data_IF_840585588620
#
_entry.id   IF_840585588620
#
_cell.length_a   1.000
_cell.length_b   1.000
_cell.length_c   1.000
_cell.angle_alpha   90.00
_cell.angle_beta   90.00
_cell.angle_gamma   90.00
#
_symmetry.space_group_name_H-M   'P 1'
#
loop_
_entity.id
_entity.type
_entity.pdbx_description
1 polymer ?
#
# COMPACT_ATOMS: atom_id res chain seq x y z
N UNK A 1 -29.39 -17.10 -12.17
CA UNK A 1 -28.57 -16.36 -13.73
C UNK A 1 -27.58 -16.67 -13.88
N UNK A 2 -27.36 -17.00 -15.72
CA UNK A 2 -26.58 -18.04 -15.87
C UNK A 2 -25.37 -16.65 -15.91
N UNK A 3 -24.23 -17.14 -15.37
CA UNK A 3 -23.36 -15.84 -15.46
C UNK A 3 -22.74 -15.95 -16.92
N UNK A 4 -22.76 -15.16 -17.57
CA UNK A 4 -22.07 -14.78 -18.93
C UNK A 4 -20.70 -14.92 -19.27
N UNK A 5 -20.57 -16.57 -19.83
CA UNK A 5 -19.25 -16.71 -20.41
C UNK A 5 -18.45 -15.89 -20.46
N UNK A 6 -17.88 -14.93 -19.97
CA UNK A 6 -16.69 -13.94 -20.73
C UNK A 6 -15.75 -14.72 -21.81
N UNK A 7 -15.89 -14.01 -22.64
CA UNK A 7 -14.94 -14.95 -23.58
C UNK A 7 -13.19 -14.97 -23.01
N UNK A 8 -12.87 -15.94 -23.41
CA UNK A 8 -11.48 -16.11 -23.16
C UNK A 8 -10.59 -15.03 -23.44
N UNK A 9 -10.29 -13.73 -22.22
CA UNK A 9 -8.84 -12.85 -22.60
C UNK A 9 -7.60 -12.91 -22.73
N UNK A 10 -7.94 -12.75 -23.62
CA UNK A 10 -5.92 -12.87 -24.10
C UNK A 10 -5.09 -12.02 -22.97
N UNK A 11 -4.22 -12.87 -22.63
CA UNK A 11 -3.26 -12.68 -21.50
C UNK A 11 -2.18 -11.21 -21.75
N UNK A 12 -2.02 -11.22 -22.77
CA UNK A 12 -1.42 -10.14 -23.80
C UNK A 12 -2.24 -8.81 -23.89
N UNK A 13 -3.27 -8.90 -24.43
CA UNK A 13 -3.80 -7.34 -24.16
C UNK A 13 -4.67 -7.01 -22.75
N UNK A 14 -4.83 -7.92 -21.67
CA UNK A 14 -5.12 -7.99 -20.28
C UNK A 14 -3.76 -6.98 -19.75
N UNK A 15 -2.26 -7.68 -20.07
CA UNK A 15 -1.41 -6.64 -19.44
C UNK A 15 -0.99 -5.39 -20.07
N UNK A 16 -1.59 -5.13 -21.37
CA UNK A 16 -1.34 -4.20 -22.04
C UNK A 16 -2.16 -2.72 -21.37
N UNK A 17 -3.67 -3.59 -21.23
CA UNK A 17 -4.21 -2.22 -20.20
C UNK A 17 -4.02 -2.51 -19.23
N UNK A 18 -3.91 -2.99 -18.35
CA UNK A 18 -3.47 -2.74 -16.92
C UNK A 18 -1.83 -2.23 -16.99
N UNK A 19 -1.13 -2.35 -17.66
CA UNK A 19 -0.02 -1.13 -18.54
C UNK A 19 -0.76 0.49 -18.56
N UNK A 20 -1.81 0.46 -19.50
CA UNK A 20 -2.41 1.45 -19.77
C UNK A 20 -2.85 2.54 -18.00
N UNK A 21 -3.47 1.36 -17.45
CA UNK A 21 -4.08 1.84 -16.30
C UNK A 21 -2.93 2.61 -15.26
N UNK A 22 -1.35 1.68 -15.48
CA UNK A 22 -0.40 2.01 -14.56
C UNK A 22 0.21 3.36 -14.82
N UNK A 23 -0.12 3.89 -15.99
CA UNK A 23 0.26 6.01 -16.43
C UNK A 23 -0.83 6.65 -16.26
N UNK A 24 -1.96 6.11 -16.20
CA UNK A 24 -2.91 7.26 -15.73
C UNK A 24 -3.15 7.28 -14.50
N UNK A 25 -2.92 6.42 -14.01
CA UNK A 25 -3.96 6.21 -12.30
C UNK A 25 -3.04 7.41 -11.19
N UNK A 26 -3.06 8.51 -11.53
CA UNK A 26 -2.40 9.34 -10.40
C UNK A 26 -3.52 9.73 -9.76
N UNK A 27 -2.97 10.46 -8.44
CA UNK A 27 -3.82 10.87 -7.00
C UNK A 27 -4.20 10.07 -6.10
N UNK A 28 -3.64 8.30 -6.01
CA UNK A 28 -4.36 7.76 -5.29
C UNK A 28 -5.43 6.57 -5.25
N UNK A 29 -6.21 5.89 -4.61
CA UNK A 29 -7.06 4.76 -4.74
C UNK A 29 -8.54 4.69 -6.07
N UNK A 30 -9.23 6.36 -5.07
CA UNK A 30 -10.01 7.07 -5.51
C UNK A 30 -9.96 7.01 -7.05
N UNK A 31 -9.28 8.14 -7.59
CA UNK A 31 -8.59 8.28 -8.93
C UNK A 31 -8.14 6.75 -10.06
N UNK A 32 -8.10 5.78 -9.14
CA UNK A 32 -6.99 4.69 -9.91
C UNK A 32 -8.58 3.98 -10.11
N UNK A 33 -9.66 3.57 -9.32
CA UNK A 33 -10.45 3.18 -9.54
C UNK A 33 -11.96 3.80 -10.60
N UNK A 34 -11.74 5.34 -10.92
CA UNK A 34 -12.19 5.82 -12.36
C UNK A 34 -10.99 5.43 -13.54
N UNK A 35 -10.11 5.08 -13.42
CA UNK A 35 -9.34 4.54 -14.46
C UNK A 35 -9.71 2.83 -14.79
N UNK A 36 -9.56 2.53 -13.26
CA UNK A 36 -9.82 0.70 -13.85
C UNK A 36 -10.97 0.77 -14.59
N UNK A 37 -12.57 1.70 -14.20
CA UNK A 37 -13.55 1.66 -14.60
C UNK A 37 -14.08 2.43 -16.34
N UNK A 38 -13.13 3.31 -16.26
CA UNK A 38 -12.71 3.93 -17.95
C UNK A 38 -12.17 2.72 -18.61
N UNK A 39 -10.88 2.22 -18.68
CA UNK A 39 -9.88 0.81 -18.96
C UNK A 39 -11.08 -0.38 -19.58
N UNK A 40 -10.69 -0.85 -18.26
CA UNK A 40 -11.17 -2.21 -18.32
C UNK A 40 -12.84 -2.50 -18.15
N UNK A 41 -13.92 -1.91 -17.62
CA UNK A 41 -14.85 -2.00 -17.48
C UNK A 41 -15.46 -1.43 -19.28
N UNK A 42 -15.50 0.27 -19.00
CA UNK A 42 -15.92 0.80 -20.13
C UNK A 42 -15.67 0.38 -21.63
N UNK A 43 -14.35 0.39 -21.67
CA UNK A 43 -13.59 0.36 -23.07
C UNK A 43 -13.57 -1.00 -23.15
N UNK A 44 -13.21 -1.92 -22.20
CA UNK A 44 -12.60 -3.37 -23.09
C UNK A 44 -13.97 -4.37 -22.23
N UNK A 45 -14.59 -4.19 -21.40
CA UNK A 45 -15.89 -4.98 -21.06
C UNK A 45 -15.15 -6.63 -20.11
N UNK A 46 -14.30 -5.99 -19.47
CA UNK A 46 -13.45 -7.24 -18.35
C UNK A 46 -14.35 -7.81 -17.34
N UNK A 47 -15.01 -6.90 -17.23
CA UNK A 47 -15.99 -7.08 -15.66
C UNK A 47 -16.69 -6.34 -15.85
N UNK A 48 -18.22 -6.14 -14.86
CA UNK A 48 -19.36 -5.49 -14.97
C UNK A 48 -18.80 -4.59 -14.15
N UNK A 49 -19.13 -3.24 -14.04
CA UNK A 49 -19.62 -2.49 -12.79
C UNK A 49 -19.74 -2.74 -11.09
N UNK A 50 -20.58 -3.61 -11.00
CA UNK A 50 -20.89 -3.91 -9.78
C UNK A 50 -19.74 -5.68 -9.74
N UNK A 51 -19.64 -6.01 -10.63
CA UNK A 51 -18.13 -7.08 -10.16
C UNK A 51 -16.99 -6.40 -9.47
N UNK A 52 -16.49 -4.79 -10.16
CA UNK A 52 -15.66 -4.02 -9.72
C UNK A 52 -16.01 -3.26 -8.37
N UNK A 53 -17.19 -3.04 -8.04
CA UNK A 53 -17.29 -2.19 -6.85
C UNK A 53 -17.34 -3.70 -6.02
N UNK A 54 -18.02 -5.26 -6.25
CA UNK A 54 -17.82 -6.00 -4.92
C UNK A 54 -16.27 -6.59 -4.53
N UNK A 55 -15.51 -6.40 -5.80
CA UNK A 55 -13.86 -6.70 -5.10
C UNK A 55 -13.46 -5.50 -4.93
N UNK A 56 -13.69 -3.78 -5.23
CA UNK A 56 -12.93 -2.88 -4.29
C UNK A 56 -13.75 -3.18 -2.65
N UNK A 57 -15.05 -3.48 -2.31
CA UNK A 57 -15.68 -3.46 -1.34
C UNK A 57 -14.92 -4.91 -0.37
N UNK A 58 -14.28 -6.06 -0.98
CA UNK A 58 -13.27 -7.14 -0.41
C UNK A 58 -12.15 -6.34 -0.33
N UNK A 59 -11.83 -5.87 -0.98
CA UNK A 59 -10.24 -5.22 -0.93
C UNK A 59 -10.11 -3.97 0.04
N UNK A 60 -10.82 -3.45 0.04
CA UNK A 60 -11.21 -2.74 0.94
C UNK A 60 -11.11 -3.12 2.73
N UNK A 61 -11.74 -4.19 2.91
CA UNK A 61 -11.26 -5.54 3.99
C UNK A 61 -10.04 -6.29 4.41
N UNK A 62 -9.18 -6.50 3.55
CA UNK A 62 -8.28 -7.14 3.58
C UNK A 62 -6.77 -6.10 4.00
N UNK A 63 -5.84 -6.50 4.53
CA UNK A 63 -4.59 -5.82 4.90
C UNK A 63 -4.25 -5.52 3.65
N UNK A 64 -3.86 -4.75 3.11
CA UNK A 64 -2.66 -4.15 1.69
C UNK A 64 -3.02 -2.84 1.06
N UNK A 65 -2.41 -2.72 0.54
CA UNK A 65 -3.16 -1.21 -1.06
C UNK A 65 -4.27 -1.63 -1.31
N UNK A 66 -5.55 -1.81 -1.14
CA UNK A 66 -6.50 -1.55 -1.66
C UNK A 66 -6.61 -1.64 -3.25
N UNK A 67 -6.57 -0.47 -3.65
CA UNK A 67 -6.27 -0.24 -5.40
C UNK A 67 -5.37 -0.99 -6.37
N UNK A 68 -4.49 -1.66 -5.88
CA UNK A 68 -3.73 -2.98 -6.16
C UNK A 68 -4.22 -3.76 -5.95
N UNK A 69 -4.10 -4.54 -4.85
CA UNK A 69 -5.69 -5.80 -4.33
C UNK A 69 -6.53 -5.66 -5.19
N UNK A 70 -7.63 -4.81 -5.68
CA UNK A 70 -8.63 -4.55 -6.84
C UNK A 70 -7.86 -5.23 -7.84
N UNK A 71 -6.91 -4.59 -8.63
CA UNK A 71 -6.84 -4.89 -9.77
C UNK A 71 -5.46 -6.17 -10.12
N UNK A 72 -5.15 -6.48 -8.67
CA UNK A 72 -4.75 -7.87 -8.84
C UNK A 72 -5.58 -8.82 -8.54
N UNK A 73 -7.13 -8.64 -7.99
CA UNK A 73 -7.84 -9.43 -7.94
C UNK A 73 -9.02 -9.49 -8.87
N UNK A 74 -9.09 -8.48 -10.31
CA UNK A 74 -9.40 -8.46 -11.46
C UNK A 74 -8.60 -9.40 -12.39
N UNK A 75 -7.21 -9.26 -12.45
CA UNK A 75 -6.39 -10.26 -12.91
C UNK A 75 -6.51 -11.84 -12.87
N UNK A 76 -6.81 -11.99 -11.29
CA UNK A 76 -7.13 -13.62 -10.61
C UNK A 76 -8.40 -13.94 -11.15
N UNK A 77 -9.50 -13.07 -11.54
CA UNK A 77 -10.97 -13.11 -11.91
C UNK A 77 -10.72 -13.51 -13.64
N UNK A 78 -9.69 -12.78 -14.20
CA UNK A 78 -9.71 -13.16 -15.60
C UNK A 78 -9.07 -14.44 -15.87
N UNK A 79 -7.53 -14.21 -15.14
CA UNK A 79 -6.73 -15.75 -16.02
C UNK A 79 -6.05 -16.23 -14.77
N UNK A 80 -6.80 -16.54 -13.21
CA UNK A 80 -6.32 -17.13 -12.22
C UNK A 80 -5.09 -16.22 -11.59
N UNK A 81 -4.36 -17.34 -10.72
CA UNK A 81 -3.25 -16.63 -9.91
C UNK A 81 -1.59 -16.03 -10.81
N UNK A 82 -1.81 -17.32 -11.86
CA UNK A 82 -0.26 -16.30 -12.61
C UNK A 82 -0.34 -15.32 -13.13
N UNK A 83 -1.97 -14.55 -14.06
CA UNK A 83 -2.48 -13.72 -14.56
C UNK A 83 -2.31 -12.84 -13.22
N UNK A 84 -2.80 -13.16 -11.79
CA UNK A 84 -3.00 -11.98 -10.88
C UNK A 84 -1.18 -11.26 -10.78
N UNK A 85 -0.38 -12.66 -10.71
CA UNK A 85 1.10 -12.56 -10.32
C UNK A 85 1.60 -11.13 -11.28
N UNK A 86 0.95 -11.47 -12.68
CA UNK A 86 1.88 -10.78 -13.87
C UNK A 86 1.06 -9.26 -13.71
N UNK A 87 -0.05 -8.86 -13.44
CA UNK A 87 -1.03 -7.99 -13.27
C UNK A 87 0.00 -6.76 -12.37
N UNK A 88 0.01 -7.73 -10.75
CA UNK A 88 0.98 -7.09 -9.68
C UNK A 88 2.28 -6.42 -10.37
N UNK A 89 2.83 -7.36 -11.12
CA UNK A 89 3.99 -7.18 -11.62
C UNK A 89 4.55 -5.30 -12.88
N UNK A 90 2.93 -5.91 -13.73
CA UNK A 90 3.35 -4.33 -14.73
C UNK A 90 2.11 -3.26 -14.35
N UNK A 91 1.52 -3.50 -13.53
CA UNK A 91 0.77 -2.18 -12.97
C UNK A 91 2.14 -1.35 -11.84
N UNK A 92 2.67 -2.06 -11.05
CA UNK A 92 3.61 -1.30 -10.63
C UNK A 92 5.13 -1.17 -11.18
N UNK A 93 5.70 -1.81 -12.05
CA UNK A 93 6.30 -1.89 -12.81
C UNK A 93 7.05 -0.38 -13.07
N UNK A 94 6.47 0.60 -13.81
CA UNK A 94 6.77 1.84 -14.25
C UNK A 94 6.81 2.84 -13.63
N UNK A 95 6.33 2.69 -12.35
CA UNK A 95 6.74 3.56 -11.09
C UNK A 95 7.86 3.31 -10.11
N UNK A 96 7.82 1.94 -10.21
CA UNK A 96 9.25 1.59 -9.47
C UNK A 96 10.59 1.52 -9.89
N UNK A 97 10.52 1.67 -11.50
CA UNK A 97 11.64 2.25 -12.26
C UNK A 97 12.01 3.28 -11.83
N UNK A 98 10.62 4.55 -12.13
CA UNK A 98 10.97 5.88 -11.84
C UNK A 98 11.16 6.37 -10.16
N UNK A 99 10.59 5.66 -9.56
CA UNK A 99 11.19 5.67 -7.95
C UNK A 99 12.47 5.32 -7.30
N UNK A 100 13.05 4.40 -8.47
CA UNK A 100 14.41 3.71 -7.99
C UNK A 100 15.89 4.64 -8.61
N UNK A 101 14.87 5.09 -9.94
CA UNK A 101 15.92 6.37 -10.77
C UNK A 101 15.78 7.64 -9.80
N UNK A 102 14.62 8.09 -9.24
CA UNK A 102 14.58 9.09 -8.11
C UNK A 102 15.46 9.09 -7.03
N UNK A 103 15.70 8.10 -6.54
CA UNK A 103 16.21 7.64 -5.61
C UNK A 103 17.94 7.39 -5.83
N UNK A 104 18.23 8.31 -6.90
CA UNK A 104 19.91 9.20 -7.49
C UNK A 104 19.71 10.25 -7.96
N UNK A 105 18.38 10.82 -7.77
CA UNK A 105 18.55 12.45 -8.08
C UNK A 105 19.38 13.60 -7.28
N UNK A 106 19.33 13.27 -6.26
CA UNK A 106 20.44 14.35 -5.61
C UNK A 106 22.26 13.99 -6.04
N UNK A 107 22.50 12.89 -6.62
CA UNK A 107 24.08 12.37 -7.62
C UNK A 107 23.82 12.64 -8.62
N UNK A 108 22.54 13.13 -9.34
CA UNK A 108 22.36 13.43 -11.06
C UNK A 108 22.30 14.77 -10.89
N UNK A 109 21.65 15.37 -10.22
CA UNK A 109 21.89 17.08 -10.45
C UNK A 109 23.29 17.57 -9.66
N UNK A 110 23.87 16.98 -8.59
CA UNK A 110 25.69 16.61 -8.47
C UNK A 110 26.48 17.09 -9.84
N UNK A 111 26.38 15.68 -10.39
CA UNK A 111 26.51 15.39 -12.14
C UNK A 111 26.90 16.72 -13.11
N UNK A 112 25.56 17.12 -13.11
CA UNK A 112 25.06 18.60 -13.69
C UNK A 112 25.47 19.65 -13.40
N UNK A 113 25.72 19.30 -12.15
CA UNK A 113 25.81 20.97 -11.56
C UNK A 113 24.85 22.23 -11.42
N UNK A 114 23.30 21.15 -10.79
CA UNK A 114 22.26 21.62 -10.90
C UNK A 114 22.08 22.16 -9.43
N UNK A 115 21.13 23.30 -9.28
CA UNK A 115 21.14 23.76 -7.86
C UNK A 115 19.84 22.74 -6.75
N UNK A 116 20.59 21.91 -5.88
CA UNK A 116 19.41 21.33 -5.42
C UNK A 116 18.51 22.36 -4.10
N UNK A 117 18.52 23.63 -4.42
CA UNK A 117 18.00 24.61 -3.37
C UNK A 117 15.94 24.27 -3.95
N UNK A 118 15.33 23.85 -4.82
CA UNK A 118 14.14 23.18 -5.39
C UNK A 118 13.81 22.39 -4.65
N UNK A 119 14.68 20.87 -4.17
CA UNK A 119 14.34 19.90 -3.90
C UNK A 119 13.64 19.89 -2.11
N UNK A 120 14.32 21.51 -1.47
CA UNK A 120 13.69 21.85 0.00
C UNK A 120 12.41 22.01 -0.03
N UNK A 121 11.63 22.34 -0.96
CA UNK A 121 10.21 22.48 -0.93
C UNK A 121 9.42 21.33 -1.24
N UNK A 122 9.69 20.17 -1.58
CA UNK A 122 9.16 18.94 -1.90
C UNK A 122 9.09 18.39 -0.39
N UNK A 123 9.84 18.42 0.87
CA UNK A 123 9.51 17.75 2.30
C UNK A 123 8.39 18.68 2.54
N UNK A 124 8.01 19.81 3.05
CA UNK A 124 7.39 20.36 3.26
C UNK A 124 5.82 19.96 2.39
N UNK A 125 5.71 20.11 1.32
CA UNK A 125 4.53 19.50 0.58
C UNK A 125 4.09 18.00 1.31
N UNK A 126 5.11 17.16 1.04
CA UNK A 126 5.15 15.74 1.64
C UNK A 126 3.66 15.97 2.88
N UNK A 127 4.50 16.61 3.84
CA UNK A 127 4.35 16.93 5.25
C UNK A 127 2.80 17.46 4.67
N UNK A 128 2.43 18.40 3.87
CA UNK A 128 0.95 18.80 3.51
C UNK A 128 -0.08 18.00 2.89
N UNK A 129 0.21 17.13 2.75
CA UNK A 129 -0.12 16.15 1.72
C UNK A 129 -0.62 14.63 3.17
N UNK A 130 0.46 14.23 3.77
CA UNK A 130 0.13 14.06 4.76
C UNK A 130 -1.23 14.69 6.01
N UNK A 131 -0.91 15.28 6.38
CA UNK A 131 -2.05 16.28 6.98
C UNK A 131 -3.78 16.67 5.97
N UNK A 132 -3.59 16.33 5.21
CA UNK A 132 -4.85 16.24 4.03
C UNK A 132 -5.14 15.28 3.74
N UNK A 133 -4.47 13.95 3.89
CA UNK A 133 -4.59 12.06 3.93
C UNK A 133 -5.15 12.29 5.68
N UNK A 134 -4.85 12.34 6.26
CA UNK A 134 -5.01 12.51 7.97
C UNK A 134 -6.58 13.18 7.70
N UNK A 135 -6.44 14.71 7.49
CA UNK A 135 -7.88 15.13 7.75
C UNK A 135 -8.94 14.40 7.10
N UNK A 136 -8.84 14.05 5.72
CA UNK A 136 -9.85 13.40 4.46
C UNK A 136 -10.50 11.74 5.25
N UNK A 137 -9.42 11.69 5.76
CA UNK A 137 -9.62 10.21 6.96
C UNK A 137 -10.26 10.41 8.07
N UNK A 138 -10.12 11.02 8.84
CA UNK A 138 -10.28 11.90 9.69
C UNK A 138 -11.78 12.29 10.37
N UNK A 139 -12.17 13.22 8.95
CA UNK A 139 -13.25 13.06 8.60
C UNK A 139 -14.85 12.32 8.24
N UNK A 140 -14.31 11.05 7.54
CA UNK A 140 -14.58 9.82 7.40
C UNK A 140 -15.18 9.05 8.66
N UNK A 141 -13.70 8.81 8.96
CA UNK A 141 -14.33 7.84 10.68
C UNK A 141 -14.37 8.34 12.03
N UNK A 142 -14.01 9.37 11.97
CA UNK A 142 -14.34 9.96 13.60
C UNK A 142 -15.72 10.73 13.45
N UNK A 143 -17.18 9.95 13.83
CA UNK A 143 -18.23 10.06 13.82
C UNK A 143 -18.60 11.00 15.37
N UNK A 144 -18.28 9.84 15.81
CA UNK A 144 -18.55 10.04 17.55
C UNK A 144 -17.16 10.15 18.26
N UNK A 145 -18.03 10.79 19.96
CA UNK A 145 -17.05 10.93 21.38
C UNK A 145 -16.04 9.49 21.08
N UNK A 146 -16.70 8.15 20.67
CA UNK A 146 -15.73 6.94 21.14
C UNK A 146 -14.50 7.17 19.95
N UNK A 147 -15.07 7.04 18.81
CA UNK A 147 -13.99 7.10 17.54
C UNK A 147 -13.14 8.28 17.89
N UNK A 148 -13.47 9.52 18.35
CA UNK A 148 -12.34 10.31 18.58
C UNK A 148 -11.34 9.97 19.67
N UNK A 149 -11.89 9.09 21.03
CA UNK A 149 -11.48 8.37 21.97
C UNK A 149 -10.66 7.77 21.26
N UNK A 150 -10.48 6.70 20.43
CA UNK A 150 -9.96 5.55 19.74
C UNK A 150 -8.41 6.59 19.13
N UNK A 151 -9.09 7.92 18.68
CA UNK A 151 -7.96 8.50 17.55
C UNK A 151 -7.09 9.19 18.66
N UNK A 152 -7.43 9.73 19.60
CA UNK A 152 -6.57 10.26 20.63
C UNK A 152 -5.99 9.08 21.11
N UNK A 153 -6.37 8.00 21.47
CA UNK A 153 -5.87 6.89 22.22
C UNK A 153 -4.16 6.78 21.02
N UNK A 154 -4.61 6.19 20.16
CA UNK A 154 -4.00 6.32 18.21
C UNK A 154 -3.11 7.28 18.30
N UNK A 155 -3.07 8.20 18.65
CA UNK A 155 -2.26 9.68 18.44
C UNK A 155 -1.24 9.65 19.42
N UNK A 156 -1.71 9.92 20.64
CA UNK A 156 -0.89 9.59 21.77
C UNK A 156 -0.32 8.60 22.09
N UNK A 157 -0.54 7.32 22.00
CA UNK A 157 0.27 6.21 21.79
C UNK A 157 1.11 5.73 21.08
N UNK A 158 1.42 6.40 19.83
CA UNK A 158 1.99 6.50 19.11
C UNK A 158 3.52 7.63 18.92
N UNK A 159 2.86 8.47 19.79
CA UNK A 159 3.68 9.41 20.03
C UNK A 159 4.78 9.31 20.96
N UNK A 160 4.23 8.87 22.22
CA UNK A 160 5.28 8.51 22.92
C UNK A 160 6.02 7.18 22.78
N UNK A 161 5.47 6.19 22.26
CA UNK A 161 6.17 4.90 22.24
C UNK A 161 6.99 4.92 20.66
N UNK A 162 7.66 5.01 20.88
CA UNK A 162 8.87 4.99 19.23
C UNK A 162 8.78 3.95 19.16
N UNK A 163 7.90 2.63 18.44
CA UNK A 163 8.77 1.74 18.42
C UNK A 163 7.47 0.99 17.58
N UNK A 164 7.86 0.09 16.46
CA UNK A 164 7.43 -0.39 15.45
C UNK A 164 5.82 -1.69 15.72
N UNK A 165 5.95 -2.24 17.02
CA UNK A 165 4.55 -2.88 17.55
C UNK A 165 3.63 -2.28 18.36
N UNK A 166 4.24 -1.04 18.44
CA UNK A 166 3.01 0.40 18.42
C UNK A 166 1.68 0.06 17.71
N UNK A 167 1.80 0.29 16.48
CA UNK A 167 1.02 0.25 15.27
C UNK A 167 0.28 -0.89 15.26
N UNK A 168 0.68 -1.97 15.71
CA UNK A 168 -0.30 -3.15 15.67
C UNK A 168 -1.14 -3.16 16.83
N UNK A 169 -0.07 -3.12 17.76
CA UNK A 169 -0.71 -2.89 18.94
C UNK A 169 -2.57 -1.87 19.27
N UNK A 170 -2.35 -0.84 18.73
CA UNK A 170 -3.07 0.16 18.62
C UNK A 170 -4.06 -0.15 17.69
N UNK A 171 -4.07 -0.82 16.94
CA UNK A 171 -5.44 -1.35 15.63
C UNK A 171 -5.76 -2.22 16.54
N UNK A 172 -4.93 -3.18 17.29
CA UNK A 172 -5.69 -4.56 17.80
C UNK A 172 -6.24 -4.34 18.49
N UNK A 173 -5.94 -3.28 19.91
CA UNK A 173 -6.69 -2.60 20.80
C UNK A 173 -8.30 -2.05 20.31
N UNK A 174 -8.42 -1.25 19.37
CA UNK A 174 -9.04 -0.52 18.80
C UNK A 174 -9.86 -1.13 18.26
N UNK A 175 -9.91 -2.27 17.27
CA UNK A 175 -10.71 -3.25 16.91
C UNK A 175 -10.86 -4.22 17.96
N UNK A 176 -10.96 -4.29 19.08
CA UNK A 176 -11.49 -4.97 19.96
C UNK A 176 -12.33 -4.13 21.30
N UNK A 177 -12.32 -2.59 21.55
CA UNK A 177 -12.53 -2.14 21.82
C UNK A 177 -13.85 -1.71 20.79
N UNK A 178 -13.89 -1.61 19.37
CA UNK A 178 -15.29 -1.39 18.86
C UNK A 178 -16.20 -2.49 18.66
N UNK A 179 -15.53 -3.84 18.53
CA UNK A 179 -16.11 -4.98 18.47
C UNK A 179 -17.22 -5.08 19.86
N UNK A 180 -16.34 -5.13 21.12
CA UNK A 180 -16.96 -5.08 22.48
C UNK A 180 -17.84 -3.86 22.62
N UNK A 181 -18.08 -2.73 21.47
CA UNK A 181 -19.02 -1.58 21.92
C UNK A 181 -19.70 -2.09 20.82
N UNK A 182 -19.64 -2.72 19.57
CA UNK A 182 -20.70 -2.83 18.36
C UNK A 182 -22.04 -3.30 18.90
N UNK A 183 -22.71 -3.14 18.57
CA UNK A 183 -24.55 -3.18 18.77
C UNK A 183 -25.18 -4.34 17.87
N UNK A 184 -24.36 -4.67 16.97
CA UNK A 184 -24.60 -5.69 15.84
C UNK A 184 -25.06 -6.86 16.24
N UNK A 185 -25.93 -7.14 16.45
CA UNK A 185 -26.31 -8.73 16.34
C UNK A 185 -25.94 -9.49 15.49
N UNK A 186 -25.74 -10.90 15.46
CA UNK A 186 -25.57 -11.94 14.59
C UNK A 186 -24.10 -11.53 13.74
N UNK A 187 -23.17 -11.12 14.73
CA UNK A 187 -21.47 -10.81 13.98
C UNK A 187 -20.88 -12.22 13.73
N UNK A 188 -21.05 -13.39 14.47
CA UNK A 188 -21.25 -14.39 14.43
C UNK A 188 -21.86 -15.31 13.75
N UNK A 189 -21.45 -15.28 11.99
CA UNK A 189 -21.44 -15.93 11.20
C UNK A 189 -20.99 -17.21 10.75
N UNK A 190 -21.03 -18.36 11.00
CA UNK A 190 -20.39 -19.47 10.77
C UNK A 190 -20.14 -19.89 8.91
N UNK A 191 -19.65 -19.42 8.53
CA UNK A 191 -18.53 -19.56 7.81
C UNK A 191 -17.47 -20.52 7.38
N UNK A 192 -18.23 -22.30 6.66
CA UNK A 192 -17.21 -22.68 6.31
C UNK A 192 -15.92 -22.59 5.52
N UNK A 193 -15.02 -22.03 6.23
CA UNK A 193 -13.65 -21.77 5.39
C UNK A 193 -12.84 -22.98 4.70
N UNK A 194 -12.74 -22.74 3.33
CA UNK A 194 -11.43 -23.37 2.91
C UNK A 194 -10.92 -22.56 1.96
N UNK A 195 -10.31 -21.78 2.88
CA UNK A 195 -8.87 -21.30 2.04
C UNK A 195 -8.16 -21.72 1.43
N UNK A 196 -7.19 -21.30 0.78
CA UNK A 196 -6.15 -21.39 -0.05
C UNK A 196 -4.91 -21.89 0.35
N UNK A 197 -4.77 -22.75 1.74
CA UNK A 197 -3.46 -22.97 2.65
C UNK A 197 -2.11 -22.92 1.61
N UNK A 198 -2.08 -23.11 0.51
CA UNK A 198 -0.74 -23.08 0.06
C UNK A 198 -0.42 -21.40 0.16
N UNK A 199 -1.15 -20.75 -0.50
CA UNK A 199 -1.21 -18.65 -0.07
C UNK A 199 -0.70 -18.84 1.34
N UNK A 200 -1.30 -19.45 2.08
CA UNK A 200 -1.31 -19.13 3.80
C UNK A 200 0.22 -19.34 4.01
N UNK A 201 0.48 -21.04 3.94
CA UNK A 201 1.54 -21.05 4.13
C UNK A 201 2.75 -20.28 3.61
N UNK A 202 3.03 -19.51 2.44
CA UNK A 202 3.87 -19.07 1.65
C UNK A 202 3.61 -17.87 2.17
N UNK A 203 2.65 -17.44 2.57
CA UNK A 203 2.94 -15.73 3.83
C UNK A 203 3.43 -16.34 5.01
N UNK A 204 2.83 -16.71 5.80
CA UNK A 204 3.48 -17.35 6.55
C UNK A 204 5.49 -17.43 6.86
N UNK A 205 5.41 -18.35 5.69
CA UNK A 205 6.90 -18.67 5.97
C UNK A 205 7.70 -17.40 5.55
N UNK A 206 7.52 -16.65 4.90
CA UNK A 206 7.91 -15.30 4.08
C UNK A 206 7.74 -14.47 5.67
N UNK A 207 6.86 -14.28 6.14
CA UNK A 207 6.34 -13.48 7.62
C UNK A 207 7.49 -14.00 8.50
N UNK A 208 7.47 -15.27 8.47
CA UNK A 208 8.42 -15.55 9.97
C UNK A 208 9.81 -16.01 9.87
N UNK A 209 9.64 -16.53 8.44
CA UNK A 209 11.26 -16.49 8.03
C UNK A 209 11.84 -15.14 8.07
N UNK A 210 11.06 -13.59 7.75
CA UNK A 210 12.23 -12.64 7.44
C UNK A 210 12.20 -12.67 8.74
N UNK A 211 11.20 -12.79 9.92
CA UNK A 211 11.76 -12.14 11.34
C UNK A 211 12.67 -13.05 11.73
N UNK A 212 12.98 -14.51 11.31
CA UNK A 212 13.42 -15.33 12.40
C UNK A 212 15.16 -15.37 11.51
N UNK A 213 14.98 -14.54 9.87
CA UNK A 213 16.21 -14.07 9.36
C UNK A 213 17.16 -12.98 9.45
N UNK A 214 16.16 -12.13 10.19
CA UNK A 214 16.41 -10.74 10.45
C UNK A 214 16.70 -10.78 11.53
N UNK A 215 16.60 -11.60 12.71
CA UNK A 215 16.67 -11.67 13.73
C UNK A 215 18.55 -12.73 14.49
N UNK A 216 18.75 -13.32 13.14
CA UNK A 216 19.90 -14.03 13.45
C UNK A 216 20.98 -13.81 12.16
N UNK A 217 20.67 -13.05 11.35
CA UNK A 217 21.58 -12.64 10.44
C UNK A 217 21.82 -10.45 10.35
N UNK A 218 22.45 -10.42 10.89
CA UNK A 218 22.99 -9.04 10.11
C UNK A 218 23.06 -8.56 9.17
N UNK A 219 22.14 -8.29 8.15
CA UNK A 219 21.96 -7.87 6.64
C UNK A 219 21.28 -7.03 6.37
N UNK A 220 21.98 -6.34 6.04
CA UNK A 220 20.46 -4.78 5.83
C UNK A 220 19.18 -5.47 4.45
N UNK A 221 19.86 -5.91 3.75
CA UNK A 221 19.13 -6.62 2.57
C UNK A 221 17.86 -7.62 3.25
N UNK A 222 18.11 -8.30 4.14
CA UNK A 222 17.28 -8.99 4.99
C UNK A 222 16.34 -8.47 5.97
N UNK A 223 16.70 -7.19 6.64
CA UNK A 223 16.19 -6.57 7.74
C UNK A 223 15.10 -5.41 6.58
N UNK A 224 15.41 -4.89 5.50
CA UNK A 224 15.11 -4.52 4.17
C UNK A 224 13.50 -5.53 3.89
N UNK A 225 14.35 -6.63 3.90
CA UNK A 225 12.85 -7.60 2.99
C UNK A 225 11.94 -7.89 4.39
N UNK A 226 12.32 -8.01 5.69
CA UNK A 226 11.48 -8.37 6.39
C UNK A 226 10.68 -6.95 6.67
N UNK A 227 11.12 -5.53 6.87
CA UNK A 227 10.39 -4.92 7.11
C UNK A 227 9.54 -4.38 6.06
N UNK A 228 9.82 -4.27 4.57
CA UNK A 228 8.93 -4.11 3.65
C UNK A 228 7.92 -5.23 3.79
N UNK A 229 7.80 -6.32 3.43
CA UNK A 229 7.19 -7.71 3.84
C UNK A 229 6.17 -7.29 5.16
N UNK A 230 6.84 -6.89 6.22
CA UNK A 230 6.06 -6.25 7.01
C UNK A 230 5.20 -5.13 7.52
N UNK A 231 5.89 -4.28 6.44
CA UNK A 231 5.04 -3.22 5.89
C UNK A 231 3.33 -3.32 4.79
N UNK A 232 3.72 -4.41 4.00
CA UNK A 232 2.93 -5.13 2.96
C UNK A 232 1.51 -5.61 3.76
N UNK A 233 2.14 -5.97 5.01
CA UNK A 233 0.62 -7.35 6.04
C UNK A 233 -0.17 -6.35 6.58
N UNK A 234 0.82 -5.15 7.31
CA UNK A 234 0.45 -4.66 8.18
C UNK A 234 -0.93 -3.34 8.20
N UNK A 235 -0.48 -3.07 6.43
CA UNK A 235 -1.38 -1.87 5.87
C UNK A 235 -2.82 -2.46 6.26
N UNK A 236 -3.93 -1.75 6.98
CA UNK A 236 -5.20 -1.76 7.04
C UNK A 236 -5.62 -0.26 6.32
N UNK A 237 -6.78 -0.37 5.61
CA UNK A 237 -7.13 0.66 5.01
C UNK A 237 -6.53 2.05 3.86
N UNK A 238 -5.00 1.10 3.65
CA UNK A 238 -4.28 1.72 2.03
C UNK A 238 -3.15 2.40 2.43
N UNK A 239 -2.35 2.74 1.99
CA UNK A 239 -1.11 3.57 1.58
C UNK A 239 -0.30 4.16 2.58
N UNK A 240 -1.65 5.14 3.62
CA UNK A 240 -1.32 5.93 3.80
C UNK A 240 -1.14 5.69 5.57
N UNK A 241 -1.41 4.77 5.57
CA UNK A 241 -1.62 4.28 7.38
C UNK A 241 0.21 3.72 8.11
N UNK A 242 0.88 2.99 6.55
CA UNK A 242 1.97 2.69 6.86
C UNK A 242 3.59 3.57 6.52
N UNK A 243 2.58 4.86 6.10
CA UNK A 243 4.32 5.95 6.36
C UNK A 243 4.92 6.30 7.79
N UNK A 244 3.92 6.78 8.70
CA UNK A 244 4.65 6.51 10.02
C UNK A 244 5.42 5.26 10.66
N UNK A 245 4.52 4.37 10.45
CA UNK A 245 5.46 2.96 10.54
C UNK A 245 6.91 3.38 9.35
N UNK A 246 7.12 3.44 8.36
CA UNK A 246 8.23 3.49 7.93
C UNK A 246 8.90 4.29 7.90
N UNK A 247 8.32 5.50 8.72
CA UNK A 247 9.08 6.46 8.85
C UNK A 247 9.77 6.72 10.14
N UNK A 248 8.76 5.73 10.85
CA UNK A 248 9.89 5.17 12.69
C UNK A 248 11.29 4.43 12.01
N UNK A 249 10.86 3.32 11.31
CA UNK A 249 11.68 2.40 11.30
C UNK A 249 12.73 2.81 10.50
N UNK A 250 12.31 2.92 9.33
CA UNK A 250 13.53 3.93 8.42
C UNK A 250 14.59 4.64 8.67
N UNK A 251 13.59 6.32 9.33
CA UNK A 251 14.37 7.20 9.51
C UNK A 251 14.64 7.57 11.05
N UNK A 252 13.98 6.47 12.10
CA UNK A 252 14.71 7.32 13.84
C UNK A 252 15.12 5.55 14.13
N UNK A 253 14.66 4.76 13.84
CA UNK A 253 15.19 3.30 14.19
C UNK A 253 16.94 2.71 13.48
N UNK A 254 16.46 2.98 12.48
CA UNK A 254 17.38 1.80 11.41
C UNK A 254 18.47 3.00 10.79
N UNK A 255 17.74 4.53 10.88
CA UNK A 255 18.87 5.13 10.37
C UNK A 255 19.20 5.13 8.59
N UNK A 256 18.60 4.31 8.19
CA UNK A 256 19.07 4.20 6.27
C UNK A 256 18.60 5.72 5.90
N UNK A 257 17.97 6.64 6.27
CA UNK A 257 17.94 7.55 5.31
C UNK A 257 16.95 8.76 6.04
N UNK A 258 17.86 10.23 5.88
CA UNK A 258 17.23 11.26 6.51
C UNK A 258 15.84 11.03 6.61
N UNK A 259 15.29 12.54 7.47
CA UNK A 259 13.71 12.55 7.43
C UNK A 259 13.28 13.66 6.15
N UNK A 260 14.71 14.33 5.40
CA UNK A 260 14.58 15.25 4.31
C UNK A 260 14.23 14.29 2.96
N UNK A 261 15.46 13.19 2.77
CA UNK A 261 15.33 12.14 1.56
C UNK A 261 13.75 11.37 1.95
N UNK A 262 13.08 10.93 3.22
CA UNK A 262 12.28 10.50 3.00
C UNK A 262 10.86 11.32 2.62
N UNK A 263 10.82 12.50 3.54
CA UNK A 263 10.03 13.40 2.57
C UNK A 263 9.70 13.84 1.22
N UNK A 264 10.72 13.60 0.42
CA UNK A 264 11.47 14.09 -0.30
C UNK A 264 10.95 12.92 -1.62
N UNK A 265 11.27 11.53 -1.68
CA UNK A 265 10.75 10.17 -1.97
C UNK A 265 8.71 10.38 -1.54
N UNK A 266 8.51 10.50 -0.89
CA UNK A 266 7.39 10.67 -0.20
C UNK A 266 6.57 11.56 -1.13
N UNK A 267 7.07 12.45 -0.78
CA UNK A 267 6.71 13.84 -1.68
C UNK A 267 6.30 13.71 -3.40
N UNK A 268 7.35 12.58 -4.37
CA UNK A 268 7.66 12.68 -5.37
C UNK A 268 6.37 12.29 -5.67
N UNK A 269 6.54 10.75 -5.38
CA UNK A 269 5.43 9.45 -5.42
C UNK A 269 4.18 9.95 -5.68
N UNK A 270 3.46 11.19 -5.18
CA UNK A 270 2.39 11.50 -4.96
C UNK A 270 2.19 12.62 -6.09
N UNK A 271 3.26 12.73 -6.88
CA UNK A 271 2.95 13.32 -8.44
C UNK A 271 3.57 12.25 -9.65
N UNK A 272 3.46 11.15 -9.12
CA UNK A 272 3.52 9.59 -10.25
C UNK A 272 2.16 8.85 -10.28
N UNK A 273 1.79 8.41 -11.43
CA UNK A 273 1.15 7.27 -11.47
C UNK A 273 1.34 5.86 -10.99
N UNK A 274 0.58 5.96 -10.52
CA UNK A 274 0.27 4.02 -10.37
C UNK A 274 0.33 3.56 -8.88
N UNK A 275 0.76 3.06 -8.22
CA UNK A 275 0.89 2.36 -7.00
C UNK A 275 1.45 3.84 -5.88
N UNK A 276 0.73 4.11 -4.77
CA UNK A 276 1.71 5.22 -3.95
C UNK A 276 3.03 4.15 -3.31
N UNK A 277 2.70 3.01 -2.90
CA UNK A 277 3.54 2.22 -2.68
C UNK A 277 4.55 1.84 -3.25
N UNK A 278 5.00 2.56 -4.36
CA UNK A 278 5.93 2.65 -5.00
C UNK A 278 6.98 3.17 -4.23
N UNK A 279 7.14 4.19 -3.39
CA UNK A 279 7.80 4.38 -2.45
C UNK A 279 8.56 3.54 -2.13
N UNK A 280 8.18 2.70 -1.47
CA UNK A 280 9.27 1.83 -0.65
C UNK A 280 10.64 1.53 -2.15
N UNK A 281 10.22 1.57 -3.05
CA UNK A 281 11.34 1.23 -3.86
C UNK A 281 12.41 2.37 -3.93
N UNK A 282 11.74 3.12 -4.09
CA UNK A 282 12.71 4.36 -3.51
C UNK A 282 13.87 4.69 -1.82
N UNK A 283 12.66 3.77 -0.83
CA UNK A 283 13.27 3.86 0.25
C UNK A 283 14.43 2.31 0.41
N UNK A 284 14.04 1.08 -0.65
CA UNK A 284 14.59 0.33 -0.25
C UNK A 284 15.93 0.88 -0.93
N UNK A 285 16.07 1.54 -1.83
CA UNK A 285 17.68 2.21 -2.60
C UNK A 285 17.58 3.05 -2.28
N UNK A 286 17.66 3.88 -1.40
CA UNK A 286 18.25 5.15 -0.41
C UNK A 286 18.81 4.26 0.98
N UNK A 287 18.19 3.22 1.25
CA UNK A 287 18.10 2.20 2.55
C UNK A 287 19.61 1.16 2.15
N UNK A 288 19.46 0.94 1.04
CA UNK A 288 21.07 -0.01 0.24
C UNK A 288 22.07 0.44 -0.27
N UNK A 289 21.98 2.19 0.01
CA UNK A 289 22.92 3.22 -0.19
C UNK A 289 23.47 3.51 1.67
N UNK A 290 23.16 3.45 2.36
CA UNK A 290 23.85 3.62 3.55
C UNK A 290 24.53 2.78 3.90
#
# INVERSE_FOLDING_TARGET
MTRDVQKPVSTKDFLKDVFICSLGAYGGPEAHYGVFTDQLIRKKQYLTEEDLIELIALTQLLPGPSSTQTLVAIGYKMGGPKLALLTMLVWSLPVIVVMILLSFLSELLGVFHLREDGLRYIGPMAVGFIILAAYRIGTKVVKDSFTLGLLIFGAVGTFFIRASWIYPAVLFTGGLLAVARSKEKDIWHRVKLDPPYKYLFFFGFFALGGLLFSAFFDHVLIDLFESFYRYGYLVIGGGQVVIPLMYTELVEIQNYMSSQDFLTGFGLVQGLPGPMFSFSAYAGAMAAKG
#
